data_IF_946145822767
#
_entry.id   IF_946145822767
#
_cell.length_a   1.000
_cell.length_b   1.000
_cell.length_c   1.000
_cell.angle_alpha   90.00
_cell.angle_beta   90.00
_cell.angle_gamma   90.00
#
_symmetry.space_group_name_H-M   'P 1'
#
loop_
_entity.id
_entity.type
_entity.pdbx_description
1 polymer ?
#
# COMPACT_ATOMS: atom_id res chain seq x y z
N UNK A 1 19.21 -29.09 -15.71
CA UNK A 1 18.79 -28.07 -15.88
C UNK A 1 17.86 -27.43 -15.04
N UNK A 2 18.16 -26.46 -14.38
CA UNK A 2 17.57 -25.60 -13.20
C UNK A 2 16.54 -25.46 -13.56
N UNK A 3 15.69 -25.59 -12.00
CA UNK A 3 14.17 -25.08 -12.12
C UNK A 3 13.79 -23.65 -12.44
N UNK A 4 14.86 -22.69 -12.32
CA UNK A 4 14.46 -21.00 -13.38
C UNK A 4 14.46 -21.32 -14.56
N UNK A 5 15.43 -22.62 -15.45
CA UNK A 5 15.22 -22.40 -16.83
C UNK A 5 14.06 -22.98 -17.17
N UNK A 6 13.39 -23.58 -16.90
CA UNK A 6 12.42 -24.46 -16.90
C UNK A 6 11.28 -23.54 -16.84
N UNK A 7 11.01 -22.78 -15.75
CA UNK A 7 9.73 -21.70 -15.69
C UNK A 7 10.29 -20.52 -16.58
N UNK A 8 11.40 -20.17 -16.59
CA UNK A 8 11.73 -19.37 -18.09
C UNK A 8 10.68 -19.62 -19.43
N UNK A 9 11.65 -20.85 -19.71
CA UNK A 9 10.81 -21.62 -20.67
C UNK A 9 9.42 -21.82 -21.10
N UNK A 10 8.80 -22.20 -20.06
CA UNK A 10 7.55 -22.28 -19.93
C UNK A 10 6.35 -20.92 -19.66
N UNK A 11 7.17 -19.80 -18.69
CA UNK A 11 6.30 -18.76 -19.10
C UNK A 11 6.74 -18.27 -21.16
N UNK A 12 7.85 -17.84 -21.54
CA UNK A 12 7.95 -17.65 -23.28
C UNK A 12 6.56 -18.20 -23.68
N UNK A 13 6.55 -19.55 -23.53
CA UNK A 13 5.67 -20.65 -24.35
C UNK A 13 4.09 -20.28 -23.31
N UNK A 14 3.74 -19.77 -22.49
CA UNK A 14 2.64 -18.99 -21.98
C UNK A 14 2.33 -18.07 -22.52
N UNK A 15 3.13 -17.34 -22.85
CA UNK A 15 3.12 -15.88 -23.74
C UNK A 15 2.98 -15.80 -25.07
N UNK A 16 3.77 -16.96 -25.79
CA UNK A 16 3.45 -17.85 -27.28
C UNK A 16 1.75 -17.95 -27.13
N UNK A 17 1.56 -18.77 -26.21
CA UNK A 17 0.25 -19.78 -26.45
C UNK A 17 -1.40 -19.31 -25.66
N UNK A 18 -0.75 -18.38 -24.85
CA UNK A 18 -2.31 -17.85 -24.14
C UNK A 18 -3.21 -17.49 -25.03
N UNK A 19 -4.15 -16.76 -23.89
CA UNK A 19 -5.58 -17.05 -24.00
C UNK A 19 -6.01 -16.90 -25.59
N UNK A 20 -7.02 -17.19 -26.49
CA UNK A 20 -7.28 -17.32 -28.14
C UNK A 20 -8.08 -15.63 -28.06
N UNK A 21 -8.94 -15.09 -26.93
CA UNK A 21 -9.02 -13.54 -26.93
C UNK A 21 -8.34 -13.13 -26.38
N UNK A 22 -7.45 -12.06 -26.86
CA UNK A 22 -6.83 -11.14 -26.54
C UNK A 22 -7.28 -9.71 -27.52
N UNK A 23 -7.03 -8.42 -27.01
CA UNK A 23 -7.25 -7.35 -27.40
C UNK A 23 -6.11 -7.08 -28.48
N UNK A 24 -5.79 -6.36 -29.26
CA UNK A 24 -4.47 -6.18 -30.39
C UNK A 24 -4.22 -4.24 -29.49
N UNK A 25 -5.18 -3.90 -29.31
CA UNK A 25 -4.97 -2.47 -28.33
C UNK A 25 -5.37 -2.42 -26.89
N UNK A 26 -4.43 -1.52 -26.10
CA UNK A 26 -4.97 -1.30 -24.56
C UNK A 26 -6.53 -0.91 -24.30
N UNK A 27 -7.33 -1.66 -23.55
CA UNK A 27 -8.53 -1.12 -23.19
C UNK A 27 -9.07 0.35 -22.35
N UNK A 28 -7.49 0.61 -22.06
CA UNK A 28 -7.62 2.73 -21.52
C UNK A 28 -8.06 3.32 -22.62
N UNK A 29 -9.11 4.13 -22.37
CA UNK A 29 -10.18 4.56 -23.45
C UNK A 29 -8.34 5.97 -23.41
N UNK A 30 -8.44 6.11 -24.61
CA UNK A 30 -7.19 6.89 -25.48
C UNK A 30 -5.88 6.85 -25.13
N UNK A 31 -5.25 5.26 -24.93
CA UNK A 31 -4.37 4.48 -25.04
C UNK A 31 -3.48 4.70 -26.04
N UNK A 32 -4.41 3.74 -26.99
CA UNK A 32 -4.12 3.28 -28.38
C UNK A 32 -2.50 2.24 -28.31
N UNK A 33 -2.23 1.61 -27.25
CA UNK A 33 -0.69 0.88 -26.97
C UNK A 33 -1.20 -0.86 -27.15
N UNK A 34 0.03 -1.08 -28.00
CA UNK A 34 -0.48 -2.55 -27.90
C UNK A 34 -0.57 -3.39 -26.54
N UNK A 35 -1.33 -4.32 -26.21
CA UNK A 35 -1.45 -5.02 -25.11
C UNK A 35 -0.22 -5.91 -24.68
N UNK A 36 0.21 -6.34 -23.50
CA UNK A 36 1.03 -6.76 -23.62
C UNK A 36 1.18 -8.20 -24.22
N UNK A 37 0.19 -8.54 -24.59
CA UNK A 37 0.22 -10.04 -25.44
C UNK A 37 0.14 -9.81 -26.63
N UNK A 38 -0.38 -8.64 -27.09
CA UNK A 38 -0.36 -8.38 -29.17
C UNK A 38 1.13 -7.97 -29.16
N UNK A 39 1.73 -7.47 -28.20
CA UNK A 39 3.09 -7.31 -28.27
C UNK A 39 4.04 -8.46 -27.45
N UNK A 40 3.77 -9.39 -27.20
CA UNK A 40 4.56 -10.41 -26.97
C UNK A 40 5.60 -10.54 -25.91
N UNK A 41 4.90 -9.21 -24.80
CA UNK A 41 6.14 -9.01 -23.81
C UNK A 41 5.57 -9.60 -22.39
N UNK A 42 4.32 -10.46 -22.68
CA UNK A 42 3.33 -10.81 -21.38
C UNK A 42 2.36 -11.04 -21.40
N UNK A 43 1.81 -11.42 -20.16
CA UNK A 43 0.30 -12.53 -20.06
C UNK A 43 -1.02 -11.32 -20.31
N UNK A 44 -0.80 -9.83 -20.25
CA UNK A 44 -1.71 -9.28 -20.02
C UNK A 44 -2.67 -9.35 -21.40
N UNK A 45 -3.99 -9.77 -21.44
CA UNK A 45 -4.46 -9.71 -22.50
C UNK A 45 -5.46 -8.08 -23.21
N UNK A 46 -5.63 -7.79 -22.37
CA UNK A 46 -6.14 -6.29 -22.76
C UNK A 46 -5.41 -4.80 -22.11
N UNK A 47 -4.49 -5.06 -21.44
CA UNK A 47 -3.67 -4.02 -21.04
C UNK A 47 -2.36 -3.86 -21.76
N UNK A 48 -2.03 -2.98 -21.83
CA UNK A 48 -0.67 -2.85 -22.20
C UNK A 48 0.59 -2.76 -20.79
N UNK A 49 1.80 -2.60 -21.40
CA UNK A 49 2.74 -2.87 -19.97
C UNK A 49 2.55 -1.50 -19.35
N UNK A 50 3.17 -0.44 -19.99
CA UNK A 50 2.30 0.53 -18.93
C UNK A 50 1.29 0.61 -17.79
N UNK A 51 0.53 0.03 -17.81
CA UNK A 51 -1.03 0.87 -17.25
C UNK A 51 -0.92 -1.01 -16.74
N UNK A 52 -0.56 -1.93 -16.74
CA UNK A 52 0.16 -3.17 -16.09
C UNK A 52 1.00 -3.13 -14.40
N UNK A 53 2.01 -2.09 -14.91
CA UNK A 53 2.86 -1.38 -14.23
C UNK A 53 1.98 -0.14 -13.04
N UNK A 54 1.11 0.33 -14.25
CA UNK A 54 0.69 1.38 -13.53
C UNK A 54 -0.51 0.63 -11.91
N UNK A 55 -1.39 -0.36 -12.38
CA UNK A 55 -1.43 -0.87 -11.89
C UNK A 55 -0.57 -1.74 -10.66
N UNK A 56 0.49 -2.59 -10.88
CA UNK A 56 1.03 -2.62 -9.72
C UNK A 56 1.46 -1.79 -8.65
N UNK A 57 2.15 -0.26 -9.27
CA UNK A 57 2.02 0.79 -8.26
C UNK A 57 0.84 1.27 -7.93
N UNK A 58 -0.13 1.96 -7.83
CA UNK A 58 -1.06 1.93 -7.53
C UNK A 58 -2.21 1.29 -7.35
N UNK A 59 -2.83 0.35 -7.40
CA UNK A 59 -3.85 -0.46 -7.03
C UNK A 59 -4.99 -0.32 -8.34
N UNK A 60 -4.65 0.50 -9.53
CA UNK A 60 -5.57 0.77 -10.37
C UNK A 60 -4.72 0.87 -11.74
N UNK A 61 -5.67 0.99 -12.95
CA UNK A 61 -4.79 0.90 -13.99
C UNK A 61 -4.40 2.51 -14.27
N UNK A 62 -5.44 3.12 -14.01
CA UNK A 62 -5.70 4.97 -14.27
C UNK A 62 -5.12 5.71 -13.49
N UNK A 63 -5.57 5.68 -12.12
CA UNK A 63 -5.62 6.63 -11.26
C UNK A 63 -4.39 6.37 -9.74
N UNK A 64 -3.63 7.54 -9.94
CA UNK A 64 -2.35 7.46 -8.94
C UNK A 64 -2.85 7.44 -7.77
N UNK A 65 -1.56 7.10 -7.12
CA UNK A 65 -1.96 6.97 -5.32
C UNK A 65 -2.27 8.48 -4.95
N UNK A 66 -3.74 8.25 -4.06
CA UNK A 66 -3.28 9.94 -3.35
C UNK A 66 -2.52 10.19 -2.43
N UNK A 67 -2.54 11.49 -2.99
CA UNK A 67 -1.63 12.79 -2.90
C UNK A 67 -1.63 12.87 -0.70
N UNK A 68 -0.59 13.40 0.09
CA UNK A 68 -0.78 13.80 1.45
C UNK A 68 -2.03 14.65 1.50
N UNK A 69 -1.98 15.54 0.48
CA UNK A 69 -3.41 17.16 0.12
C UNK A 69 -4.48 16.70 0.37
N UNK A 70 -4.56 15.61 -0.42
CA UNK A 70 -6.33 14.87 -0.50
C UNK A 70 -6.42 14.48 0.36
N UNK A 71 -5.34 13.38 1.33
CA UNK A 71 -5.99 12.20 2.23
C UNK A 71 -5.49 12.63 3.98
N UNK A 72 -4.98 13.38 3.97
CA UNK A 72 -4.60 14.78 5.23
C UNK A 72 -6.32 15.42 5.58
N UNK A 73 -7.49 15.96 4.81
CA UNK A 73 -8.32 16.14 5.80
C UNK A 73 -9.18 14.60 6.23
N UNK A 74 -9.12 14.10 5.51
CA UNK A 74 -9.57 12.79 5.78
C UNK A 74 -9.28 12.03 6.91
N UNK A 75 -7.71 11.72 6.79
CA UNK A 75 -7.06 11.93 8.14
C UNK A 75 -7.64 12.24 9.64
N UNK A 76 -6.99 13.54 9.58
CA UNK A 76 -7.56 14.30 10.83
C UNK A 76 -9.03 14.35 11.19
N UNK A 77 -10.08 14.14 10.49
CA UNK A 77 -11.61 13.82 10.63
C UNK A 77 -11.77 12.40 11.26
N UNK A 78 -11.48 11.07 10.36
CA UNK A 78 -11.38 10.24 11.09
C UNK A 78 -10.40 9.57 12.60
N UNK A 79 -9.82 10.26 12.82
CA UNK A 79 -8.38 10.50 13.99
C UNK A 79 -9.35 10.63 15.28
N UNK A 80 -10.00 11.88 14.79
CA UNK A 80 -11.00 12.78 15.47
C UNK A 80 -12.67 11.81 16.20
N UNK A 81 -13.15 11.67 14.73
CA UNK A 81 -14.33 10.46 14.84
C UNK A 81 -14.20 9.09 15.50
N UNK A 82 -12.67 8.72 15.38
CA UNK A 82 -11.92 7.29 16.50
C UNK A 82 -11.94 7.55 17.82
N UNK A 83 -11.38 8.57 18.22
CA UNK A 83 -10.68 8.72 19.66
C UNK A 83 -11.86 9.14 19.85
N UNK A 84 -13.12 9.70 20.00
CA UNK A 84 -14.42 10.12 20.55
C UNK A 84 -15.23 8.77 20.58
N UNK A 85 -14.91 7.84 19.91
CA UNK A 85 -15.67 6.34 19.93
C UNK A 85 -14.71 5.05 20.29
N UNK A 86 -13.51 5.26 20.28
CA UNK A 86 -13.04 3.64 20.88
C UNK A 86 -12.79 3.40 22.02
N UNK A 87 -13.70 3.95 22.93
CA UNK A 87 -14.17 3.42 24.20
C UNK A 87 -15.30 2.69 24.19
N UNK A 88 -16.46 3.27 23.10
CA UNK A 88 -17.95 3.11 23.75
C UNK A 88 -18.37 2.27 22.54
N UNK A 89 -17.51 2.16 21.58
CA UNK A 89 -18.14 1.82 20.19
C UNK A 89 -17.31 -0.05 19.88
N UNK A 90 -17.78 -0.95 19.85
CA UNK A 90 -17.19 -2.08 19.85
C UNK A 90 -16.22 -2.92 18.56
N UNK A 91 -16.82 -2.08 17.61
CA UNK A 91 -16.50 -2.27 16.18
C UNK A 91 -14.89 -1.93 16.26
N UNK A 92 -14.88 -0.26 16.14
CA UNK A 92 -13.89 0.32 16.20
C UNK A 92 -12.96 -0.36 17.75
N UNK A 93 -13.36 -1.00 18.71
CA UNK A 93 -12.45 -1.19 19.73
C UNK A 93 -12.09 -2.63 19.25
N UNK A 94 -12.89 -3.72 19.10
CA UNK A 94 -12.51 -4.89 18.14
C UNK A 94 -11.25 -4.63 17.25
N UNK A 95 -11.40 -3.79 15.83
CA UNK A 95 -10.51 -3.36 14.94
C UNK A 95 -8.88 -2.69 15.67
N UNK A 96 -9.33 -2.22 16.89
CA UNK A 96 -8.09 -1.08 17.17
C UNK A 96 -7.40 -2.66 18.07
N UNK A 97 -8.07 -3.42 18.93
CA UNK A 97 -7.08 -4.71 19.23
C UNK A 97 -6.70 -5.97 18.32
N UNK A 98 -7.85 -5.91 16.96
CA UNK A 98 -6.86 -6.78 16.06
C UNK A 98 -5.74 -6.43 15.45
N UNK A 99 -5.79 -5.14 15.33
CA UNK A 99 -4.83 -4.51 14.66
C UNK A 99 -3.43 -4.84 15.29
N UNK A 100 -3.61 -4.07 17.23
CA UNK A 100 -2.61 -4.54 18.14
C UNK A 100 -2.25 -5.55 17.96
N UNK A 101 -2.40 -6.97 18.07
CA UNK A 101 -2.11 -8.32 17.83
C UNK A 101 -1.74 -8.83 16.46
N UNK A 102 -2.24 -7.80 15.50
CA UNK A 102 -1.57 -7.87 14.26
C UNK A 102 0.11 -7.25 13.71
N UNK A 103 0.17 -6.28 14.84
CA UNK A 103 1.45 -5.53 14.68
C UNK A 103 2.34 -6.69 15.72
N UNK A 104 2.06 -7.14 17.19
CA UNK A 104 2.81 -8.43 17.43
C UNK A 104 3.32 -9.62 17.43
N UNK A 105 2.32 -9.90 16.52
CA UNK A 105 2.67 -11.66 15.59
C UNK A 105 2.89 -11.31 14.41
N UNK A 106 3.34 -9.73 14.35
CA UNK A 106 4.84 -9.63 12.56
C UNK A 106 5.99 -10.43 12.86
N UNK A 107 6.19 -10.45 13.57
CA UNK A 107 7.66 -11.06 13.94
C UNK A 107 8.19 -9.73 14.06
N UNK A 108 9.93 -10.51 13.96
CA UNK A 108 11.08 -9.75 13.98
C UNK A 108 11.13 -8.75 12.60
N UNK A 109 11.33 -6.98 12.84
CA UNK A 109 11.66 -6.23 12.06
C UNK A 109 12.87 -6.26 11.66
N UNK A 110 13.18 -6.36 10.14
CA UNK A 110 14.36 -6.64 9.54
C UNK A 110 14.64 -5.14 8.30
N UNK A 111 16.28 -5.07 8.25
CA UNK A 111 16.35 -4.19 7.07
C UNK A 111 16.08 -4.33 5.88
N UNK A 112 16.24 -3.22 5.04
CA UNK A 112 15.52 -3.66 3.69
C UNK A 112 16.44 -4.06 2.47
N UNK A 113 17.58 -4.04 2.91
CA UNK A 113 18.84 -4.36 2.24
C UNK A 113 18.42 -6.44 2.47
N UNK A 114 18.37 -6.89 3.71
CA UNK A 114 17.72 -8.49 3.89
C UNK A 114 16.39 -9.08 3.70
N UNK A 115 16.20 -7.98 2.74
CA UNK A 115 14.24 -8.65 1.97
C UNK A 115 14.94 -9.31 1.01
N UNK A 116 15.78 -8.96 0.24
CA UNK A 116 15.94 -9.75 -0.95
C UNK A 116 15.69 -11.40 -1.18
N UNK A 117 14.90 -11.68 -1.78
CA UNK A 117 14.42 -13.21 -2.09
C UNK A 117 13.44 -13.79 -1.58
N UNK A 118 13.01 -13.09 -0.35
CA UNK A 118 11.75 -13.33 0.59
C UNK A 118 10.31 -13.60 -0.21
N UNK A 119 9.56 -14.21 0.55
CA UNK A 119 8.35 -14.38 -0.42
C UNK A 119 7.88 -12.95 0.45
N UNK A 120 6.52 -12.47 -0.74
CA UNK A 120 5.68 -11.20 -0.12
C UNK A 120 5.11 -11.22 1.31
N UNK A 121 4.64 -12.19 1.30
CA UNK A 121 4.03 -12.42 2.91
C UNK A 121 4.69 -12.15 3.85
N UNK A 122 6.20 -12.56 3.66
CA UNK A 122 7.34 -12.16 4.85
C UNK A 122 7.63 -10.93 4.72
N UNK A 123 7.72 -10.19 3.19
CA UNK A 123 8.20 -9.13 3.46
C UNK A 123 7.13 -8.16 4.20
N UNK A 124 5.66 -8.29 3.96
CA UNK A 124 4.65 -7.28 4.92
C UNK A 124 4.32 -7.11 5.84
N UNK A 125 4.85 -9.00 6.50
CA UNK A 125 5.13 -9.20 8.07
C UNK A 125 6.17 -8.58 8.42
N UNK A 126 7.49 -8.27 7.65
CA UNK A 126 8.23 -7.60 8.21
C UNK A 126 7.85 -5.71 8.52
N UNK A 127 6.63 -5.26 7.20
CA UNK A 127 6.43 -3.67 7.05
C UNK A 127 5.68 -3.81 8.59
N UNK A 128 4.74 -4.59 9.18
CA UNK A 128 3.61 -4.77 10.26
C UNK A 128 4.97 -4.23 11.03
N UNK A 129 6.53 -5.66 11.32
CA UNK A 129 7.07 -5.24 12.61
C UNK A 129 7.66 -4.08 12.81
N UNK A 130 7.83 -3.22 11.31
CA UNK A 130 8.46 -2.13 11.27
C UNK A 130 7.39 -0.46 12.01
N UNK A 131 6.29 -0.75 11.81
CA UNK A 131 5.19 0.04 12.40
C UNK A 131 5.10 0.11 13.93
N UNK A 132 5.52 -1.39 14.14
CA UNK A 132 5.82 -1.53 15.92
C UNK A 132 6.91 -1.24 16.53
N UNK A 133 8.16 -1.36 15.34
CA UNK A 133 9.07 -0.78 15.84
C UNK A 133 9.25 0.79 16.55
N UNK A 134 8.17 1.61 15.53
CA UNK A 134 7.94 2.81 15.41
C UNK A 134 7.48 3.45 16.29
N UNK A 135 6.87 2.26 17.16
CA UNK A 135 5.40 2.77 18.19
C UNK A 135 4.46 3.27 17.25
N UNK A 136 4.02 2.86 16.51
CA UNK A 136 2.99 3.29 15.59
C UNK A 136 1.60 2.60 16.14
N UNK A 137 0.44 3.35 17.03
CA UNK A 137 -0.02 3.25 17.59
C UNK A 137 -1.25 2.26 16.73
N UNK A 138 -2.44 1.19 16.93
CA UNK A 138 -3.31 0.52 16.28
C UNK A 138 -4.43 1.44 16.15
N UNK A 139 -5.07 2.21 17.23
CA UNK A 139 -5.97 3.26 16.47
C UNK A 139 -5.44 4.41 15.28
N UNK A 140 -4.38 4.60 15.32
CA UNK A 140 -3.52 5.55 14.16
C UNK A 140 -3.78 4.81 12.70
N UNK A 141 -3.52 3.79 12.78
CA UNK A 141 -3.63 2.62 11.84
C UNK A 141 -5.01 2.24 11.22
N UNK A 142 -5.92 2.38 12.29
CA UNK A 142 -7.74 1.99 11.68
C UNK A 142 -8.41 3.28 11.71
N UNK A 143 -7.72 4.51 12.03
CA UNK A 143 -8.13 5.72 11.64
C UNK A 143 -7.34 6.19 9.81
N UNK A 144 -6.38 5.98 9.68
CA UNK A 144 -5.92 5.63 8.24
C UNK A 144 -6.71 4.84 7.38
N UNK A 145 -7.08 3.38 7.84
CA UNK A 145 -7.97 2.70 6.87
C UNK A 145 -9.55 3.57 6.52
N UNK A 146 -9.92 4.15 7.81
CA UNK A 146 -11.15 4.78 7.60
C UNK A 146 -11.09 5.64 6.88
N UNK A 147 -10.20 6.84 6.90
CA UNK A 147 -9.48 7.94 6.08
C UNK A 147 -9.31 7.34 4.63
N UNK A 148 -8.69 6.65 4.30
CA UNK A 148 -8.97 6.19 2.93
C UNK A 148 -9.84 5.59 2.03
N UNK A 149 -11.01 4.77 2.82
CA UNK A 149 -12.08 4.09 2.64
C UNK A 149 -13.00 5.69 2.65
N UNK A 150 -13.06 6.78 3.56
CA UNK A 150 -13.93 7.52 3.39
C UNK A 150 -13.80 8.22 2.38
N UNK A 151 -12.45 8.93 1.77
CA UNK A 151 -11.73 9.43 0.46
C UNK A 151 -12.16 8.78 -0.68
N UNK A 152 -12.25 7.23 -0.85
CA UNK A 152 -12.75 6.90 -1.79
C UNK A 152 -13.89 7.00 -2.04
N UNK A 153 -14.86 7.15 -1.42
CA UNK A 153 -16.02 7.43 -1.22
C UNK A 153 -16.87 8.45 -1.53
N UNK A 154 -16.08 9.68 -1.21
CA UNK A 154 -16.58 11.00 -1.55
C UNK A 154 -15.99 11.16 -2.97
N UNK A 155 -14.70 10.82 -3.42
CA UNK A 155 -14.18 11.01 -4.45
C UNK A 155 -14.79 10.04 -5.81
N UNK A 156 -15.65 11.05 -6.47
CA UNK A 156 -16.42 10.47 -7.88
C UNK A 156 -15.45 9.74 -8.63
N UNK A 157 -13.74 10.63 -9.19
CA UNK A 157 -12.75 9.81 -9.76
C UNK A 157 -12.01 8.51 -8.78
N UNK A 158 -12.33 8.45 -8.15
CA UNK A 158 -11.67 7.14 -7.26
C UNK A 158 -12.24 5.72 -7.52
N UNK A 159 -11.41 4.70 -8.62
CA UNK A 159 -11.89 3.56 -8.62
C UNK A 159 -11.81 3.07 -7.24
N UNK A 160 -13.43 2.09 -7.42
CA UNK A 160 -14.20 1.66 -6.29
C UNK A 160 -13.93 0.12 -6.42
N UNK A 161 -12.64 -0.61 -6.87
CA UNK A 161 -12.41 -1.85 -6.87
C UNK A 161 -11.30 -2.08 -5.84
N UNK A 162 -11.90 -3.24 -4.77
CA UNK A 162 -11.09 -3.48 -3.53
C UNK A 162 -9.28 -3.12 -3.34
N UNK A 163 -8.44 -3.54 -4.31
CA UNK A 163 -7.49 -3.29 -4.79
C UNK A 163 -7.23 -2.02 -4.76
N UNK A 164 -7.60 -0.99 -5.16
CA UNK A 164 -7.35 0.69 -5.08
C UNK A 164 -7.15 0.81 -3.57
N UNK A 165 -7.98 0.60 -3.28
CA UNK A 165 -8.42 0.65 -1.39
C UNK A 165 -6.91 -0.08 -0.55
N UNK A 166 -7.30 -1.23 -1.09
CA UNK A 166 -6.15 -2.10 -0.01
C UNK A 166 -4.66 -1.47 -0.03
N UNK A 167 -4.44 -0.94 -2.04
CA UNK A 167 -2.73 -0.55 -2.06
C UNK A 167 -2.72 0.80 -1.51
N UNK A 168 -4.12 1.80 -1.71
CA UNK A 168 -3.87 3.17 -0.82
C UNK A 168 -3.92 2.75 0.59
N UNK A 169 -4.20 2.25 1.36
CA UNK A 169 -4.30 1.88 2.71
C UNK A 169 -3.02 1.58 3.30
N UNK A 170 -2.52 0.64 2.33
CA UNK A 170 -0.79 -0.09 3.06
C UNK A 170 0.00 1.14 2.42
N UNK A 171 -0.15 2.04 1.50
CA UNK A 171 1.00 3.40 1.11
C UNK A 171 0.74 4.05 2.04
N UNK A 172 -0.64 4.39 2.55
CA UNK A 172 -0.85 5.60 3.91
C UNK A 172 -0.31 5.26 5.00
N UNK A 173 -0.40 4.11 5.49
CA UNK A 173 0.20 3.37 6.72
C UNK A 173 1.98 3.14 6.63
N UNK A 174 2.21 2.41 5.29
CA UNK A 174 3.64 1.96 5.04
C UNK A 174 4.42 3.16 5.28
N UNK A 175 4.21 4.62 4.74
CA UNK A 175 4.36 6.36 4.87
C UNK A 175 4.91 6.57 6.42
N UNK A 176 4.57 5.73 7.19
CA UNK A 176 4.63 6.17 8.51
C UNK A 176 5.91 5.28 9.27
N UNK A 177 6.05 4.76 8.49
CA UNK A 177 7.43 3.15 9.18
C UNK A 177 8.42 3.13 7.87
N UNK A 178 8.35 3.90 7.04
CA UNK A 178 8.92 3.61 5.45
C UNK A 178 10.41 4.37 5.25
N UNK A 179 11.39 3.51 5.55
CA UNK A 179 12.62 4.06 6.01
C UNK A 179 13.55 2.97 6.11
N UNK A 180 15.10 3.03 5.89
CA UNK A 180 16.11 2.50 6.70
C UNK A 180 17.11 3.73 6.70
N UNK A 181 17.33 4.67 7.97
CA UNK A 181 18.44 5.71 8.08
C UNK A 181 19.55 5.03 8.79
N UNK A 182 20.50 4.79 8.24
CA UNK A 182 21.74 4.45 8.68
C UNK A 182 22.77 5.58 8.71
N UNK A 183 23.62 5.47 10.07
CA UNK A 183 25.04 6.60 9.65
C UNK A 183 26.02 5.73 10.47
N UNK A 184 27.08 5.75 9.70
CA UNK A 184 28.43 5.15 10.32
C UNK A 184 29.19 6.15 10.23
N UNK A 185 30.27 5.95 11.36
CA UNK A 185 31.32 6.91 11.31
C UNK A 185 32.19 6.03 11.08
N UNK A 186 33.05 6.20 10.01
CA UNK A 186 34.22 5.38 9.56
C UNK A 186 35.28 6.76 9.92
N UNK A 187 36.47 6.13 10.86
CA UNK A 187 38.06 6.54 10.78
C UNK A 187 38.63 6.24 9.99
N UNK A 188 39.42 7.35 9.24
CA UNK A 188 40.26 7.03 7.85
C UNK A 188 41.72 6.80 8.71
N UNK A 189 42.70 6.13 7.85
CA UNK A 189 43.88 5.70 8.33
C UNK A 189 44.80 7.00 8.86
N UNK A 190 44.02 8.05 8.56
CA UNK A 190 44.95 9.54 9.51
C UNK A 190 44.17 9.69 10.27
N UNK A 191 42.94 9.03 11.07
CA UNK A 191 42.47 9.70 12.24
C UNK A 191 41.15 10.54 11.75
N UNK A 192 41.38 10.78 10.56
CA UNK A 192 40.08 11.71 10.02
C UNK A 192 38.16 10.88 10.33
N UNK A 193 37.62 11.79 11.24
CA UNK A 193 36.29 10.79 11.02
C UNK A 193 35.04 11.22 10.07
N UNK A 194 35.06 10.05 9.13
CA UNK A 194 34.09 10.23 7.97
C UNK A 194 32.89 9.81 8.23
N UNK A 195 31.63 10.69 8.13
CA UNK A 195 30.65 10.14 7.98
C UNK A 195 29.71 9.56 6.78
N UNK A 196 29.22 8.06 6.98
CA UNK A 196 28.57 7.79 5.74
C UNK A 196 27.11 7.30 5.78
N UNK A 197 26.36 8.01 5.05
CA UNK A 197 24.78 7.81 5.23
C UNK A 197 24.15 6.44 4.10
N UNK A 198 23.29 5.82 4.51
CA UNK A 198 22.36 5.13 3.91
C UNK A 198 21.13 5.04 4.34
N UNK A 199 20.61 5.63 2.91
CA UNK A 199 18.77 5.32 2.56
C UNK A 199 18.53 4.21 1.68
N UNK A 200 17.61 3.44 2.70
CA UNK A 200 17.02 2.44 1.63
C UNK A 200 15.53 2.45 1.95
N UNK A 201 14.91 2.10 0.94
CA UNK A 201 13.75 2.25 0.84
C UNK A 201 12.87 1.19 0.17
N UNK A 202 11.60 0.38 0.73
CA UNK A 202 11.44 -0.91 -0.26
C UNK A 202 10.47 -0.43 -1.16
N UNK A 203 11.05 -1.27 -2.09
CA UNK A 203 9.95 -0.84 -3.27
C UNK A 203 8.22 -0.97 -2.93
N UNK A 204 7.76 0.45 -2.79
CA UNK A 204 6.55 0.48 -2.81
C UNK A 204 5.22 0.00 -4.12
N UNK A 205 5.55 -1.63 -4.29
CA UNK A 205 4.91 -1.96 -5.95
C UNK A 205 4.50 -3.71 -5.50
N UNK A 206 3.82 -3.84 -6.18
CA UNK A 206 3.28 -5.47 -6.44
C UNK A 206 2.59 -6.05 -5.37
N UNK A 207 2.80 -7.15 -5.06
CA UNK A 207 2.65 -8.27 -4.50
C UNK A 207 2.42 -7.83 -2.90
N UNK A 208 3.80 -7.20 -2.18
CA UNK A 208 3.91 -6.59 -1.06
C UNK A 208 2.85 -6.05 -0.77
N UNK A 209 2.16 -4.81 -1.47
CA UNK A 209 1.52 -4.16 -1.20
C UNK A 209 -0.10 -4.95 -0.97
N UNK A 210 -0.34 -5.55 -1.74
CA UNK A 210 -1.81 -6.07 -1.44
C UNK A 210 -1.58 -7.17 -0.50
N UNK A 211 -0.64 -7.76 0.14
CA UNK A 211 -0.60 -8.76 1.20
C UNK A 211 -0.59 -7.72 2.57
N UNK A 212 -0.10 -6.63 2.55
CA UNK A 212 0.12 -5.78 3.75
C UNK A 212 -0.96 -4.79 4.10
N UNK A 213 -1.68 -4.28 2.67
CA UNK A 213 -3.02 -3.57 2.90
C UNK A 213 -3.65 -4.58 3.24
N UNK A 214 -4.16 -5.83 2.83
CA UNK A 214 -5.04 -6.59 3.32
C UNK A 214 -4.72 -6.62 4.76
N UNK A 215 -3.62 -7.60 5.41
CA UNK A 215 -3.29 -7.39 6.84
C UNK A 215 -4.14 -6.05 7.41
N UNK A 216 -3.66 -4.88 6.81
CA UNK A 216 -4.18 -4.22 7.41
C UNK A 216 -5.77 -4.16 7.23
N UNK A 217 -6.58 -3.93 6.23
CA UNK A 217 -7.86 -4.09 5.99
C UNK A 217 -8.88 -4.57 6.27
N UNK A 218 -8.61 -5.78 6.21
CA UNK A 218 -9.58 -6.85 7.26
C UNK A 218 -10.14 -7.20 8.25
N UNK A 219 -9.13 -6.38 9.05
CA UNK A 219 -9.96 -6.36 10.47
C UNK A 219 -10.57 -4.90 10.93
N UNK A 220 -10.36 -4.60 9.79
CA UNK A 220 -11.28 -3.17 9.69
C UNK A 220 -12.34 -3.30 8.77
N UNK A 221 -12.53 -4.20 7.89
CA UNK A 221 -13.63 -4.56 6.90
C UNK A 221 -15.42 -4.19 8.02
N UNK A 222 -15.38 -4.73 9.24
CA UNK A 222 -16.46 -3.84 9.48
C UNK A 222 -16.59 -2.53 10.43
N UNK A 223 -15.71 -1.75 10.39
CA UNK A 223 -15.17 -0.31 10.88
C UNK A 223 -15.50 0.31 9.62
N UNK A 224 -15.35 -0.23 8.35
CA UNK A 224 -15.20 0.80 7.48
C UNK A 224 -17.34 0.89 6.73
N UNK A 225 -17.37 -0.27 7.01
CA UNK A 225 -19.32 -0.49 6.75
C UNK A 225 -19.57 0.63 6.98
N UNK A 226 -19.85 0.82 8.65
CA UNK A 226 -20.60 1.46 9.58
C UNK A 226 -19.75 2.60 9.64
N UNK A 227 -18.65 3.08 10.28
CA UNK A 227 -18.46 3.92 9.83
C UNK A 227 -17.76 5.27 9.33
N UNK A 228 -17.67 4.85 7.68
CA UNK A 228 -17.63 5.87 6.82
C UNK A 228 -18.28 7.15 6.78
N UNK A 229 -19.77 6.72 6.62
CA UNK A 229 -20.84 8.02 6.52
C UNK A 229 -20.84 8.76 7.55
N UNK A 230 -20.21 8.06 8.54
CA UNK A 230 -19.70 8.97 10.57
C UNK A 230 -18.60 10.06 10.22
N UNK A 231 -17.42 9.52 9.21
CA UNK A 231 -16.23 10.03 9.29
C UNK A 231 -16.88 10.94 8.11
N UNK A 232 -17.74 11.31 7.00
CA UNK A 232 -17.61 12.14 6.28
C UNK A 232 -18.64 13.10 6.78
N UNK A 233 -19.78 12.97 8.02
CA UNK A 233 -20.16 13.96 7.98
C UNK A 233 -19.23 14.94 8.89
N UNK A 234 -18.46 14.19 9.90
CA UNK A 234 -17.74 14.77 10.77
C UNK A 234 -16.49 15.67 9.97
N UNK A 235 -16.17 15.23 9.03
CA UNK A 235 -15.35 16.04 8.06
C UNK A 235 -16.21 17.33 7.82
N UNK A 236 -17.47 17.21 7.22
CA UNK A 236 -18.25 18.29 6.61
C UNK A 236 -18.57 19.49 7.84
N UNK A 237 -18.77 18.83 9.16
CA UNK A 237 -18.85 19.69 10.00
C UNK A 237 -17.91 20.33 10.49
N UNK A 238 -16.54 19.69 10.96
CA UNK A 238 -15.76 20.13 11.66
C UNK A 238 -13.83 20.60 10.39
N UNK A 239 -14.66 20.57 9.28
CA UNK A 239 -13.30 20.48 8.66
C UNK A 239 -13.48 21.50 8.02
N UNK A 240 -12.82 23.15 8.58
CA UNK A 240 -12.68 24.08 7.94
C UNK A 240 -11.06 23.89 7.92
N UNK A 241 -10.81 24.07 6.64
CA UNK A 241 -9.39 23.92 6.45
C UNK A 241 -8.30 25.10 7.06
N UNK A 242 -7.77 24.32 8.00
CA UNK A 242 -6.76 25.38 8.33
C UNK A 242 -6.05 26.21 7.32
N UNK A 243 -6.29 27.84 7.65
CA UNK A 243 -5.50 28.21 6.46
C UNK A 243 -4.10 27.97 6.89
N UNK A 244 -3.18 28.14 5.41
CA UNK A 244 -2.18 27.66 5.92
C UNK A 244 -1.20 29.24 6.26
N UNK A 245 -0.58 28.74 7.22
CA UNK A 245 0.76 29.79 7.59
C UNK A 245 1.55 29.04 7.92
#
# INVERSE_FOLDING_TARGET
MTDRSKRTRALKERIRLGPLFSASTCAIPGCGRPTMKAAREGLAPFHCRRHVEHRQRHGSYWRPSFKASELRPFITAATAYVGLRAANDKFIAAAIADMGRALEDAGPAEIVTRLKGMSATKRAKIGLARLRVEGVPPQRIVSIVLAVAALIKADATAPRAKEFRTVQICKAVHRLASGTHRVWVLEDHQGRKRQIEMHAFPKSTGRVLREMGRMLEEPCDWVIEKHVAGVLAHRQRYGRPRAAS
#
